data_IF_668818278884
#
_entry.id   IF_668818278884
#
_cell.length_a   1.000
_cell.length_b   1.000
_cell.length_c   1.000
_cell.angle_alpha   90.00
_cell.angle_beta   90.00
_cell.angle_gamma   90.00
#
_symmetry.space_group_name_H-M   'P 1'
#
loop_
_entity.id
_entity.type
_entity.pdbx_description
1 polymer ?
#
# COMPACT_ATOMS: atom_id res chain seq x y z
N UNK A 1 19.54 -47.92 -76.09
CA UNK A 1 20.61 -47.65 -75.12
C UNK A 1 21.09 -46.75 -74.41
N UNK A 2 20.10 -45.80 -74.54
CA UNK A 2 20.56 -43.89 -73.85
C UNK A 2 19.24 -43.94 -72.66
N UNK A 3 18.17 -44.49 -72.30
CA UNK A 3 17.12 -44.86 -71.48
C UNK A 3 17.83 -45.15 -69.84
N UNK A 4 18.57 -45.90 -69.90
CA UNK A 4 18.74 -46.71 -68.50
C UNK A 4 19.74 -45.60 -67.76
N UNK A 5 20.55 -45.01 -68.38
CA UNK A 5 21.88 -44.11 -67.77
C UNK A 5 20.99 -42.66 -67.76
N UNK A 6 19.77 -42.27 -68.34
CA UNK A 6 18.94 -41.41 -67.66
C UNK A 6 18.12 -41.41 -66.07
N UNK A 7 17.97 -42.51 -66.44
CA UNK A 7 16.83 -42.93 -65.18
C UNK A 7 17.75 -43.74 -63.97
N UNK A 8 18.77 -44.43 -64.12
CA UNK A 8 20.10 -44.27 -62.74
C UNK A 8 20.64 -43.02 -62.07
N UNK A 9 20.63 -41.68 -63.25
CA UNK A 9 20.71 -40.29 -62.69
C UNK A 9 19.98 -40.07 -62.25
N UNK A 10 18.88 -39.69 -62.86
CA UNK A 10 17.36 -39.80 -61.62
C UNK A 10 17.61 -40.13 -60.38
N UNK A 11 17.34 -41.55 -60.24
CA UNK A 11 17.61 -41.76 -59.36
C UNK A 11 18.69 -41.76 -58.37
N UNK A 12 19.74 -40.80 -58.30
CA UNK A 12 20.64 -40.34 -57.69
C UNK A 12 20.01 -38.89 -57.38
N UNK A 13 19.88 -38.31 -58.42
CA UNK A 13 19.45 -37.09 -57.62
C UNK A 13 18.60 -37.08 -56.37
N UNK A 14 17.29 -37.93 -56.79
CA UNK A 14 16.46 -37.78 -55.83
C UNK A 14 16.59 -38.58 -54.53
N UNK A 15 18.02 -39.80 -54.81
CA UNK A 15 18.27 -39.74 -53.24
C UNK A 15 19.66 -38.77 -52.81
N UNK A 16 19.74 -38.31 -53.49
CA UNK A 16 20.69 -36.70 -52.95
C UNK A 16 19.71 -35.81 -52.49
N UNK A 17 18.64 -35.42 -53.19
CA UNK A 17 17.39 -34.58 -52.49
C UNK A 17 16.90 -35.27 -51.09
N UNK A 18 16.57 -36.36 -51.01
CA UNK A 18 16.29 -37.08 -50.05
C UNK A 18 17.20 -36.69 -48.49
N UNK A 19 18.39 -37.40 -49.08
CA UNK A 19 19.62 -37.40 -47.84
C UNK A 19 19.69 -35.97 -47.74
N UNK A 20 19.53 -34.31 -48.19
CA UNK A 20 19.61 -33.28 -47.86
C UNK A 20 18.44 -32.62 -47.13
N UNK A 21 16.93 -33.43 -47.95
CA UNK A 21 15.99 -33.01 -46.69
C UNK A 21 15.75 -33.42 -45.31
N UNK A 22 16.63 -34.93 -44.96
CA UNK A 22 16.65 -35.83 -43.96
C UNK A 22 17.80 -34.93 -43.14
N UNK A 23 19.04 -34.74 -43.57
CA UNK A 23 19.44 -33.50 -43.05
C UNK A 23 19.12 -32.20 -42.22
N UNK A 24 18.39 -31.54 -42.95
CA UNK A 24 17.67 -30.22 -43.25
C UNK A 24 16.82 -30.59 -41.81
N UNK A 25 15.70 -31.49 -42.10
CA UNK A 25 15.42 -32.11 -40.70
C UNK A 25 15.61 -32.73 -39.57
N UNK A 26 16.95 -32.95 -39.77
CA UNK A 26 17.59 -33.47 -38.54
C UNK A 26 18.34 -31.97 -37.58
N UNK A 27 18.82 -31.05 -38.35
CA UNK A 27 19.03 -29.60 -37.76
C UNK A 27 18.38 -29.38 -37.55
N UNK A 28 17.03 -29.33 -38.23
CA UNK A 28 16.12 -28.12 -37.20
C UNK A 28 15.32 -29.04 -35.89
N UNK A 29 15.07 -30.28 -35.83
CA UNK A 29 14.77 -31.31 -34.88
C UNK A 29 15.81 -31.24 -34.01
N UNK A 30 17.34 -30.50 -34.14
CA UNK A 30 18.25 -30.74 -33.01
C UNK A 30 18.41 -29.61 -32.43
N UNK A 31 17.55 -28.53 -32.98
CA UNK A 31 17.57 -26.82 -32.85
C UNK A 31 16.51 -26.09 -31.57
N UNK A 32 15.26 -27.62 -32.72
CA UNK A 32 14.66 -27.36 -31.79
C UNK A 32 14.60 -27.79 -29.91
N UNK A 33 15.81 -29.28 -30.07
CA UNK A 33 15.96 -29.32 -29.10
C UNK A 33 16.62 -28.93 -28.11
N UNK A 34 17.59 -28.04 -28.30
CA UNK A 34 18.64 -27.07 -27.68
C UNK A 34 18.03 -25.97 -27.10
N UNK A 35 16.83 -25.48 -27.81
CA UNK A 35 16.11 -24.43 -27.37
C UNK A 35 15.35 -25.13 -26.40
N UNK A 36 14.53 -26.31 -26.62
CA UNK A 36 13.33 -27.02 -25.44
C UNK A 36 14.38 -26.78 -23.90
N UNK A 37 15.71 -27.64 -24.44
CA UNK A 37 16.74 -27.73 -23.58
C UNK A 37 16.86 -26.36 -22.86
N UNK A 38 17.40 -24.88 -23.16
CA UNK A 38 17.43 -24.22 -22.87
C UNK A 38 16.83 -23.56 -21.94
N UNK A 39 15.64 -23.30 -22.85
CA UNK A 39 14.65 -23.28 -21.61
C UNK A 39 14.16 -23.64 -20.31
N UNK A 40 14.14 -25.36 -20.25
CA UNK A 40 14.21 -26.30 -19.38
C UNK A 40 15.29 -25.68 -18.50
N UNK A 41 16.38 -25.37 -18.61
CA UNK A 41 17.39 -25.59 -17.57
C UNK A 41 17.69 -23.77 -17.34
N UNK A 42 16.95 -22.75 -17.96
CA UNK A 42 16.52 -21.58 -17.82
C UNK A 42 15.76 -21.71 -16.33
N UNK A 43 14.80 -22.35 -16.50
CA UNK A 43 13.72 -22.92 -16.12
C UNK A 43 13.54 -23.04 -14.75
N UNK A 44 14.59 -24.51 -14.29
CA UNK A 44 15.25 -24.99 -13.48
C UNK A 44 16.50 -24.30 -12.46
N UNK A 45 17.16 -23.53 -13.22
CA UNK A 45 18.09 -22.61 -12.27
C UNK A 45 17.36 -21.09 -11.65
N UNK A 46 16.29 -20.46 -12.70
CA UNK A 46 15.13 -19.89 -11.64
C UNK A 46 14.90 -20.17 -10.55
N UNK A 47 13.51 -21.50 -10.79
CA UNK A 47 13.47 -21.91 -9.93
C UNK A 47 14.50 -22.34 -8.33
N UNK A 48 15.39 -22.87 -8.38
CA UNK A 48 16.84 -23.36 -7.86
C UNK A 48 17.43 -21.58 -7.02
N UNK A 49 17.38 -20.91 -7.76
CA UNK A 49 17.82 -19.51 -7.27
C UNK A 49 16.62 -18.96 -6.29
N UNK A 50 15.42 -19.22 -6.39
CA UNK A 50 14.08 -18.87 -5.86
C UNK A 50 14.39 -18.89 -4.46
N UNK A 51 14.09 -20.65 -4.53
CA UNK A 51 14.43 -21.42 -3.40
C UNK A 51 15.17 -21.24 -2.59
N UNK A 52 16.32 -21.19 -2.76
CA UNK A 52 17.91 -20.77 -2.36
C UNK A 52 17.82 -19.06 -1.79
N UNK A 53 17.48 -18.32 -2.32
CA UNK A 53 16.87 -17.04 -1.50
C UNK A 53 15.57 -16.97 -0.29
N UNK A 54 14.86 -17.66 -0.85
CA UNK A 54 13.97 -18.30 -0.05
C UNK A 54 14.47 -19.12 1.68
N UNK A 55 15.10 -19.77 1.25
CA UNK A 55 15.98 -20.73 2.50
C UNK A 55 17.04 -20.05 3.06
N UNK A 56 17.70 -18.89 2.18
CA UNK A 56 18.50 -17.77 3.33
C UNK A 56 17.44 -16.79 3.72
N UNK A 57 16.55 -16.09 3.56
CA UNK A 57 16.04 -15.64 4.26
C UNK A 57 15.22 -16.45 5.55
N UNK A 58 14.36 -17.81 5.29
CA UNK A 58 13.98 -18.37 6.43
C UNK A 58 14.72 -18.42 7.30
N UNK A 59 16.62 -18.78 6.88
CA UNK A 59 17.40 -18.88 7.95
C UNK A 59 17.79 -17.60 8.82
N UNK A 60 17.44 -16.88 8.00
CA UNK A 60 18.38 -15.14 8.28
C UNK A 60 16.71 -14.87 9.44
N UNK A 61 15.81 -15.02 9.09
CA UNK A 61 14.18 -15.13 10.42
C UNK A 61 13.82 -16.10 11.25
N UNK A 62 14.73 -17.06 11.02
CA UNK A 62 14.41 -18.19 11.91
C UNK A 62 14.47 -18.37 13.53
N UNK A 63 14.23 -18.99 14.46
CA UNK A 63 14.06 -18.61 15.91
C UNK A 63 15.89 -18.78 16.90
N UNK A 64 16.62 -18.97 15.75
CA UNK A 64 17.95 -19.46 16.00
C UNK A 64 18.82 -18.17 17.06
N UNK A 65 18.41 -18.68 18.05
CA UNK A 65 19.03 -17.60 19.10
C UNK A 65 20.39 -17.51 19.34
N UNK A 66 21.04 -18.47 18.89
CA UNK A 66 22.18 -18.81 19.02
C UNK A 66 23.27 -17.68 18.20
N UNK A 67 23.13 -17.05 17.00
CA UNK A 67 23.96 -16.10 16.47
C UNK A 67 23.12 -15.05 17.33
N UNK A 68 23.04 -14.59 18.32
CA UNK A 68 22.63 -13.29 18.87
C UNK A 68 23.48 -11.95 18.27
N UNK A 69 24.79 -12.01 17.39
CA UNK A 69 24.82 -10.85 16.70
C UNK A 69 23.60 -9.92 16.28
N UNK A 70 23.57 -9.07 17.16
CA UNK A 70 22.41 -8.42 16.63
C UNK A 70 22.08 -8.05 14.88
N UNK A 71 21.20 -8.10 14.02
CA UNK A 71 20.85 -8.15 12.88
C UNK A 71 21.02 -6.86 12.40
N UNK A 72 21.97 -6.44 12.02
CA UNK A 72 22.76 -4.91 11.40
C UNK A 72 21.86 -4.76 10.57
N UNK A 73 20.86 -3.09 10.86
CA UNK A 73 20.59 -2.10 9.99
C UNK A 73 20.96 -3.01 7.98
N UNK A 74 21.76 -2.83 8.09
CA UNK A 74 22.42 -3.38 6.70
C UNK A 74 21.79 -4.59 6.42
N UNK A 75 22.59 -6.00 7.17
CA UNK A 75 21.67 -7.09 7.02
C UNK A 75 20.58 -7.29 6.29
N UNK A 76 19.61 -6.63 7.49
CA UNK A 76 18.14 -6.65 7.44
C UNK A 76 17.64 -5.95 5.84
N UNK A 77 18.61 -5.18 5.37
CA UNK A 77 17.99 -4.16 4.06
C UNK A 77 18.83 -4.88 3.17
N UNK A 78 19.96 -5.82 3.05
CA UNK A 78 20.11 -6.59 1.61
C UNK A 78 18.94 -7.20 1.91
N UNK A 79 18.79 -8.41 2.93
CA UNK A 79 17.80 -9.33 3.16
C UNK A 79 16.40 -9.25 2.55
N UNK A 80 15.89 -7.63 2.85
CA UNK A 80 14.24 -7.08 1.95
C UNK A 80 14.81 -6.93 0.85
N UNK A 81 16.13 -6.60 0.68
CA UNK A 81 15.80 -6.81 -1.32
C UNK A 81 15.65 -7.63 -2.21
N UNK A 82 16.11 -8.55 -1.13
CA UNK A 82 16.02 -10.20 -1.98
C UNK A 82 14.48 -10.48 -1.94
N UNK A 83 14.14 -10.74 -0.74
CA UNK A 83 12.46 -10.67 -0.54
C UNK A 83 11.89 -10.01 -1.65
N UNK A 84 11.80 -8.53 -1.52
CA UNK A 84 11.08 -7.82 -2.95
C UNK A 84 11.52 -8.39 -4.02
N UNK A 85 12.13 -8.87 -4.40
CA UNK A 85 13.11 -9.22 -5.87
C UNK A 85 11.90 -10.19 -6.17
N UNK A 86 12.23 -11.66 -5.27
CA UNK A 86 11.52 -13.19 -5.16
C UNK A 86 9.77 -12.94 -5.03
N UNK A 87 9.27 -11.93 -4.59
CA UNK A 87 8.35 -11.81 -3.40
C UNK A 87 6.61 -11.98 -4.42
N UNK A 88 6.21 -13.28 -3.99
CA UNK A 88 5.12 -13.41 -4.36
C UNK A 88 4.02 -13.59 -3.18
N UNK A 89 2.82 -12.85 -2.94
CA UNK A 89 2.03 -12.66 -2.29
C UNK A 89 1.20 -14.29 -1.50
N UNK A 90 0.99 -15.20 -2.67
CA UNK A 90 0.25 -16.65 -1.95
C UNK A 90 1.66 -17.21 -1.14
N UNK A 91 3.01 -17.34 -1.39
CA UNK A 91 3.81 -17.97 -1.27
C UNK A 91 4.40 -17.07 0.56
N UNK A 92 4.89 -15.98 0.22
CA UNK A 92 5.48 -15.18 0.63
C UNK A 92 5.06 -14.10 1.96
N UNK A 93 3.73 -14.29 2.37
CA UNK A 93 2.86 -13.28 3.27
C UNK A 93 3.32 -13.70 4.23
N UNK A 94 3.79 -14.97 5.18
CA UNK A 94 4.47 -15.38 6.21
C UNK A 94 6.06 -14.72 6.41
N UNK A 95 6.53 -15.29 5.34
CA UNK A 95 8.08 -14.43 5.38
C UNK A 95 8.14 -12.72 5.58
N UNK A 96 7.30 -12.15 4.62
CA UNK A 96 6.88 -10.73 5.00
C UNK A 96 6.69 -10.39 6.34
N UNK A 97 5.86 -11.20 7.05
CA UNK A 97 4.89 -11.20 8.56
C UNK A 97 6.16 -10.64 9.22
N UNK A 98 7.17 -11.84 8.64
CA UNK A 98 7.99 -12.40 10.04
C UNK A 98 9.40 -10.84 9.45
N UNK A 99 9.45 -10.86 8.69
CA UNK A 99 10.61 -9.16 8.02
C UNK A 99 10.02 -8.29 8.70
N UNK A 100 8.32 -7.93 8.95
CA UNK A 100 8.31 -6.59 8.76
C UNK A 100 8.11 -6.42 10.70
N UNK A 101 8.16 -7.84 11.56
CA UNK A 101 8.28 -7.45 12.83
C UNK A 101 9.83 -7.26 13.25
N UNK A 102 10.94 -8.01 12.31
CA UNK A 102 12.46 -7.98 12.48
C UNK A 102 12.86 -6.30 12.16
N UNK A 103 12.03 -5.86 11.43
CA UNK A 103 12.39 -4.62 11.13
C UNK A 103 11.81 -3.45 12.15
N UNK A 104 10.57 -3.74 12.53
CA UNK A 104 9.84 -3.02 13.58
C UNK A 104 10.75 -3.16 15.01
N UNK A 105 11.11 -4.59 15.39
CA UNK A 105 11.82 -5.01 16.37
C UNK A 105 13.36 -4.08 16.63
N UNK A 106 13.74 -3.94 15.69
CA UNK A 106 15.12 -2.97 15.18
C UNK A 106 14.73 -1.86 15.79
N UNK A 107 13.72 -0.93 15.21
CA UNK A 107 13.56 0.44 15.49
C UNK A 107 13.09 0.65 17.12
N UNK A 108 13.27 -0.60 17.70
CA UNK A 108 12.91 -0.57 19.03
C UNK A 108 14.00 -0.88 20.39
N UNK A 109 15.37 -1.88 19.79
CA UNK A 109 16.18 -1.79 19.92
C UNK A 109 16.45 -0.48 21.11
N UNK A 110 17.11 -0.66 21.92
CA UNK A 110 18.10 0.41 23.07
C UNK A 110 19.30 0.29 22.09
N UNK A 111 19.54 1.78 22.56
CA UNK A 111 21.49 2.30 22.39
C UNK A 111 22.07 2.03 21.21
N UNK A 112 21.43 1.62 20.19
CA UNK A 112 22.56 1.39 19.13
C UNK A 112 21.86 1.94 17.96
N UNK A 113 22.19 3.05 17.27
CA UNK A 113 21.72 3.48 16.29
C UNK A 113 22.38 2.70 15.12
N UNK A 114 23.39 2.06 14.54
CA UNK A 114 23.55 1.24 13.79
C UNK A 114 23.00 0.28 13.72
N UNK A 115 21.87 -0.43 14.33
CA UNK A 115 21.05 -1.32 14.42
C UNK A 115 19.39 -0.69 13.68
N UNK A 116 19.25 0.29 13.94
CA UNK A 116 17.92 1.07 13.72
C UNK A 116 17.80 0.82 12.34
N UNK A 117 17.06 0.33 11.67
CA UNK A 117 16.71 0.01 10.01
C UNK A 117 17.17 1.85 9.69
N UNK A 118 16.21 2.95 10.05
CA UNK A 118 16.30 4.06 9.92
C UNK A 118 17.78 4.79 9.53
N UNK A 119 18.43 3.95 10.33
CA UNK A 119 19.68 4.50 10.27
C UNK A 119 20.46 4.67 8.95
N UNK A 120 19.89 3.80 7.94
CA UNK A 120 20.41 3.79 6.72
C UNK A 120 19.76 4.68 5.88
N UNK A 121 18.80 6.00 5.63
CA UNK A 121 18.50 6.39 5.64
C UNK A 121 19.80 8.21 5.84
N UNK A 122 20.19 8.22 6.87
CA UNK A 122 21.18 8.86 6.94
C UNK A 122 22.42 8.90 6.52
N UNK A 123 22.68 7.45 5.62
CA UNK A 123 24.09 7.07 4.93
C UNK A 123 23.48 7.72 3.15
N UNK A 124 24.73 8.85 2.73
CA UNK A 124 24.53 9.59 1.82
C UNK A 124 24.38 7.93 0.20
N UNK A 125 25.26 7.21 0.69
CA UNK A 125 25.37 5.63 -0.54
C UNK A 125 23.71 5.14 -0.31
N UNK A 126 23.46 4.66 0.70
CA UNK A 126 22.00 4.78 0.72
C UNK A 126 20.89 4.68 0.82
N UNK A 127 20.67 5.98 1.38
CA UNK A 127 19.34 6.80 1.49
C UNK A 127 18.05 6.82 0.11
N UNK A 128 18.71 6.81 -1.09
CA UNK A 128 17.95 6.45 -2.05
C UNK A 128 17.05 5.25 -2.27
N UNK A 129 18.52 4.03 -2.25
CA UNK A 129 18.04 3.22 -2.55
C UNK A 129 17.05 2.58 -1.27
N UNK A 130 17.24 3.33 0.33
CA UNK A 130 16.41 2.72 1.36
C UNK A 130 14.77 3.42 1.03
N UNK A 131 14.94 4.61 0.78
CA UNK A 131 13.50 5.30 0.30
C UNK A 131 12.52 4.40 -0.40
N UNK A 132 13.38 4.13 -1.83
CA UNK A 132 12.62 3.00 -2.74
C UNK A 132 12.29 1.87 -2.22
N UNK A 133 13.10 1.27 -1.27
CA UNK A 133 12.85 0.08 -0.41
C UNK A 133 11.87 0.10 0.21
N UNK A 134 11.27 1.20 1.23
CA UNK A 134 10.62 1.56 1.86
C UNK A 134 9.41 1.78 1.46
N UNK A 135 9.20 2.16 0.43
CA UNK A 135 8.12 2.54 -0.58
C UNK A 135 7.71 1.17 -0.77
N UNK A 136 8.47 0.63 -1.57
CA UNK A 136 7.91 -0.87 -2.15
C UNK A 136 7.30 -1.75 -1.06
N UNK A 137 7.81 -1.66 0.17
CA UNK A 137 7.34 -2.21 1.40
C UNK A 137 6.27 -1.68 1.97
N UNK A 138 5.72 -1.11 1.95
CA UNK A 138 4.96 0.00 2.75
C UNK A 138 3.33 -0.37 1.93
N UNK A 139 3.77 -0.20 0.26
CA UNK A 139 3.32 -0.62 -0.51
C UNK A 139 2.61 -2.01 -0.56
N UNK A 140 3.39 -3.17 -0.07
CA UNK A 140 3.11 -4.04 0.37
C UNK A 140 2.65 -4.90 0.85
N UNK A 141 2.53 -4.10 2.39
CA UNK A 141 1.72 -3.76 3.56
C UNK A 141 0.40 -3.20 2.90
N UNK A 142 -0.29 -2.20 2.55
CA UNK A 142 -0.98 -1.55 2.36
C UNK A 142 -1.89 -2.85 0.99
N UNK A 143 -1.18 -3.50 -0.05
CA UNK A 143 -1.69 -4.19 -0.77
C UNK A 143 -2.49 -5.58 0.09
N UNK A 144 -1.76 -6.00 0.97
CA UNK A 144 -2.05 -7.02 2.14
C UNK A 144 -3.23 -6.36 3.19
N UNK A 145 -3.12 -5.15 3.61
CA UNK A 145 -4.30 -5.04 4.44
C UNK A 145 -5.49 -5.06 3.52
N UNK A 146 -5.58 -4.78 2.48
CA UNK A 146 -6.82 -4.89 1.34
C UNK A 146 -7.45 -6.23 1.58
N UNK A 147 -6.71 -7.58 1.78
CA UNK A 147 -7.17 -8.61 2.03
C UNK A 147 -7.46 -9.28 3.35
N UNK A 148 -7.68 -8.32 4.44
CA UNK A 148 -7.67 -8.63 5.65
C UNK A 148 -8.82 -8.13 6.07
N UNK A 149 -9.54 -8.99 7.28
CA UNK A 149 -10.68 -8.58 7.48
C UNK A 149 -10.78 -8.36 9.21
N UNK A 150 -11.01 -7.32 9.44
CA UNK A 150 -10.69 -6.81 11.08
C UNK A 150 -11.39 -8.03 11.72
N UNK A 151 -12.39 -8.32 11.67
CA UNK A 151 -13.09 -8.94 12.47
C UNK A 151 -12.60 -10.93 13.19
N UNK A 152 -11.66 -10.87 11.82
CA UNK A 152 -11.12 -12.59 12.17
C UNK A 152 -10.01 -12.18 13.00
N UNK A 153 -9.63 -12.66 13.94
CA UNK A 153 -8.55 -12.24 15.28
C UNK A 153 -7.05 -12.48 14.65
N UNK A 154 -6.91 -13.59 13.78
CA UNK A 154 -5.70 -13.84 13.09
C UNK A 154 -5.50 -12.47 11.97
N UNK A 155 -6.11 -12.27 11.21
CA UNK A 155 -6.13 -10.94 10.51
C UNK A 155 -5.98 -9.90 10.74
N UNK A 156 -6.81 -9.83 12.20
CA UNK A 156 -6.17 -8.82 13.08
C UNK A 156 -4.64 -8.44 13.92
N UNK A 157 -4.20 -9.30 14.31
CA UNK A 157 -2.86 -8.98 14.03
C UNK A 157 -1.45 -8.82 13.35
N UNK A 158 -2.02 -9.14 11.90
CA UNK A 158 -1.71 -9.11 10.25
C UNK A 158 -1.78 -7.41 10.38
N UNK A 159 -2.77 -6.93 10.77
CA UNK A 159 -3.52 -6.09 10.75
C UNK A 159 -2.69 -4.82 11.04
N UNK A 160 -2.72 -4.88 12.52
CA UNK A 160 -2.13 -4.13 13.08
C UNK A 160 -0.53 -4.22 13.07
N UNK A 161 -0.08 -5.42 12.78
CA UNK A 161 1.97 -5.39 12.54
C UNK A 161 1.74 -4.61 11.14
N UNK A 162 0.86 -4.23 9.71
CA UNK A 162 0.87 -3.25 8.53
C UNK A 162 1.02 -1.94 9.14
N UNK A 163 -0.26 -1.57 9.82
CA UNK A 163 -0.42 -0.48 10.36
C UNK A 163 0.88 0.07 10.71
N UNK A 164 1.21 -0.45 12.21
CA UNK A 164 2.82 -0.12 12.94
C UNK A 164 4.00 -0.05 11.65
N UNK A 165 3.76 -0.85 11.07
CA UNK A 165 5.15 -0.54 9.86
C UNK A 165 4.59 1.03 9.06
N UNK A 166 3.52 0.97 8.83
CA UNK A 166 2.89 2.59 8.09
C UNK A 166 3.17 3.65 9.14
N UNK A 167 2.63 3.55 10.21
CA UNK A 167 2.91 4.53 10.80
C UNK A 167 4.26 4.79 11.63
N UNK A 168 5.09 3.84 11.81
CA UNK A 168 6.67 3.94 11.60
C UNK A 168 7.07 5.07 10.85
N UNK A 169 7.19 4.20 9.50
CA UNK A 169 7.94 4.87 8.62
C UNK A 169 7.31 6.05 7.81
N UNK A 170 6.04 6.65 8.66
CA UNK A 170 5.33 7.58 7.65
C UNK A 170 5.45 8.91 8.87
N UNK A 171 5.61 8.38 10.13
CA UNK A 171 5.92 10.04 11.30
C UNK A 171 7.31 9.79 12.04
N UNK A 172 8.15 10.56 11.78
CA UNK A 172 9.47 10.73 12.64
C UNK A 172 9.51 10.88 14.14
N UNK A 173 8.17 11.56 14.69
CA UNK A 173 8.04 11.37 15.98
C UNK A 173 8.49 9.77 17.26
N UNK A 174 8.64 8.66 15.86
CA UNK A 174 8.50 7.28 16.73
C UNK A 174 9.77 6.91 16.29
N UNK A 175 11.16 8.07 15.81
CA UNK A 175 11.92 7.31 15.23
C UNK A 175 13.03 8.15 16.69
N UNK A 176 13.58 6.73 17.45
CA UNK A 176 14.57 7.59 18.12
C UNK A 176 15.65 8.19 18.17
N UNK A 177 16.49 7.83 16.88
CA UNK A 177 17.44 8.71 16.32
C UNK A 177 17.20 10.26 16.19
N UNK A 178 16.07 10.67 15.99
CA UNK A 178 15.97 12.05 15.74
C UNK A 178 15.86 12.97 17.04
N UNK A 179 16.17 12.30 18.35
CA UNK A 179 15.93 12.59 19.64
C UNK A 179 17.27 13.39 19.74
N UNK A 180 17.21 14.30 20.51
CA UNK A 180 18.47 14.76 21.05
C UNK A 180 19.65 15.73 19.82
N UNK A 181 20.69 15.08 19.66
CA UNK A 181 21.65 15.67 18.24
C UNK A 181 20.88 15.25 17.01
N UNK A 182 19.83 14.42 16.73
CA UNK A 182 19.04 14.07 15.90
C UNK A 182 18.34 14.80 15.24
N UNK A 183 17.66 16.08 16.28
CA UNK A 183 16.54 16.88 16.02
C UNK A 183 16.70 17.83 14.59
N UNK A 184 17.91 18.10 14.44
CA UNK A 184 18.36 19.60 13.51
C UNK A 184 17.77 18.57 11.70
N UNK A 185 18.09 17.17 11.78
CA UNK A 185 17.46 16.62 10.95
C UNK A 185 15.90 15.91 10.63
N UNK A 186 15.28 16.41 11.61
CA UNK A 186 13.99 16.13 11.38
C UNK A 186 13.05 16.68 10.31
N UNK A 187 13.72 17.84 10.05
CA UNK A 187 12.86 18.31 9.05
C UNK A 187 13.22 17.90 7.35
N UNK A 188 13.87 17.82 7.20
CA UNK A 188 14.45 16.44 5.81
C UNK A 188 13.80 14.89 6.22
N UNK A 189 13.95 14.94 7.62
CA UNK A 189 13.31 12.82 7.58
C UNK A 189 11.64 13.62 7.39
N UNK A 190 11.39 14.48 7.63
CA UNK A 190 9.60 14.85 7.26
C UNK A 190 9.53 15.26 5.92
N UNK A 191 10.17 15.26 5.34
CA UNK A 191 10.19 15.47 3.75
C UNK A 191 10.71 14.07 3.21
N UNK A 192 10.81 13.29 3.64
CA UNK A 192 11.23 11.81 3.30
C UNK A 192 9.49 10.93 3.36
N UNK A 193 9.72 10.88 5.21
CA UNK A 193 8.03 10.71 5.11
C UNK A 193 6.98 11.55 4.37
N UNK A 194 6.96 12.39 3.86
CA UNK A 194 5.81 13.14 2.88
C UNK A 194 6.12 12.49 1.62
N UNK A 195 7.50 12.29 1.01
CA UNK A 195 7.87 11.78 -0.22
C UNK A 195 7.06 10.38 -0.14
N UNK A 196 7.21 9.08 0.59
CA UNK A 196 6.69 8.12 0.95
C UNK A 196 4.79 7.97 1.40
N UNK A 197 4.53 8.92 1.83
CA UNK A 197 3.20 9.12 1.89
C UNK A 197 2.64 9.52 0.29
N UNK A 198 3.10 10.53 -0.16
CA UNK A 198 2.71 10.55 -1.47
C UNK A 198 2.94 9.53 -2.70
N UNK A 199 4.08 8.99 -2.37
CA UNK A 199 4.06 7.48 -2.97
C UNK A 199 3.07 6.27 -3.01
N UNK A 200 2.39 6.33 -1.88
CA UNK A 200 1.52 5.72 -1.12
C UNK A 200 0.15 6.01 -2.05
N UNK A 201 0.09 7.54 -1.81
CA UNK A 201 -1.37 7.77 -2.04
C UNK A 201 -1.51 7.99 -3.69
N UNK A 202 -0.59 7.59 -4.53
CA UNK A 202 -0.54 7.75 -6.02
C UNK A 202 -1.01 6.60 -6.12
N UNK A 203 -0.65 5.44 -5.52
CA UNK A 203 -0.81 4.32 -5.59
C UNK A 203 -2.61 3.56 -5.28
N UNK A 204 -3.33 4.91 -4.07
CA UNK A 204 -4.61 4.38 -3.82
C UNK A 204 -4.54 3.96 -2.98
N UNK A 205 -3.38 4.38 -1.77
CA UNK A 205 -3.90 4.31 -0.03
C UNK A 205 -4.88 4.69 0.17
N UNK A 206 -5.62 5.63 -0.18
CA UNK A 206 -6.90 5.91 0.52
C UNK A 206 -7.96 4.75 0.43
N UNK A 207 -7.91 3.95 -0.49
CA UNK A 207 -9.18 3.23 -1.37
C UNK A 207 -8.87 1.78 0.18
N UNK A 208 -7.77 1.71 0.08
CA UNK A 208 -7.06 0.69 1.37
C UNK A 208 -7.57 0.83 2.52
N UNK A 209 -7.58 2.14 2.90
CA UNK A 209 -7.82 2.97 4.00
C UNK A 209 -9.31 2.80 3.94
N UNK A 210 -10.07 3.07 3.30
CA UNK A 210 -11.80 3.03 3.04
C UNK A 210 -12.07 1.53 2.94
N UNK A 211 -11.47 0.55 2.62
CA UNK A 211 -12.03 -1.19 2.77
C UNK A 211 -11.83 -1.40 4.06
N UNK A 212 -10.40 -0.66 4.90
CA UNK A 212 -10.93 -1.52 5.94
C UNK A 212 -11.66 -0.94 7.09
N UNK A 213 -11.98 0.84 6.98
CA UNK A 213 -12.41 1.13 7.43
C UNK A 213 -14.46 0.48 8.31
N UNK A 214 -14.44 0.43 6.54
CA UNK A 214 -15.94 -0.14 6.28
C UNK A 214 -16.00 -1.37 6.33
N UNK A 215 -15.34 -2.32 6.40
CA UNK A 215 -15.32 -3.31 7.19
C UNK A 215 -15.25 -3.97 8.19
N UNK A 216 -14.68 -2.77 9.06
CA UNK A 216 -14.38 -2.67 10.53
C UNK A 216 -15.41 -2.05 11.37
N UNK A 217 -16.23 -0.96 11.03
CA UNK A 217 -17.03 0.19 11.31
C UNK A 217 -18.60 -0.09 10.68
N UNK A 218 -18.94 -0.11 9.77
CA UNK A 218 -19.69 -0.84 8.83
C UNK A 218 -21.18 -1.50 9.51
N UNK A 219 -21.36 -2.10 10.45
CA UNK A 219 -21.59 -2.85 11.59
C UNK A 219 -22.44 -2.97 12.84
N UNK A 220 -22.87 -3.62 13.32
CA UNK A 220 -23.74 -3.21 14.59
C UNK A 220 -23.08 -3.21 15.53
N UNK A 221 -21.64 -3.77 15.78
CA UNK A 221 -20.73 -3.63 16.75
C UNK A 221 -19.55 -3.46 15.80
N UNK A 222 -18.71 -2.18 15.93
CA UNK A 222 -17.34 -2.23 15.28
C UNK A 222 -16.18 -3.30 15.75
N UNK A 223 -15.62 -3.58 14.84
CA UNK A 223 -14.32 -4.88 15.57
C UNK A 223 -13.07 -4.06 15.39
N UNK A 224 -12.74 -2.80 15.23
CA UNK A 224 -11.13 -1.92 15.38
C UNK A 224 -10.90 -1.55 16.37
N UNK A 225 -10.12 -2.46 17.06
CA UNK A 225 -9.80 -1.68 18.48
C UNK A 225 -9.29 -0.62 18.25
N UNK A 226 -9.16 0.27 19.48
CA UNK A 226 -8.58 1.67 19.55
C UNK A 226 -7.28 1.99 18.63
N UNK A 227 -6.81 1.26 19.21
CA UNK A 227 -5.30 1.74 18.36
C UNK A 227 -5.05 1.34 17.43
N UNK A 228 -5.81 0.39 16.41
CA UNK A 228 -6.13 0.22 15.04
C UNK A 228 -6.78 1.38 13.97
N UNK A 229 -8.02 2.13 14.89
CA UNK A 229 -8.79 3.19 13.82
C UNK A 229 -8.16 4.41 14.36
N UNK A 230 -7.34 4.92 15.97
CA UNK A 230 -6.03 5.64 15.44
C UNK A 230 -5.09 5.75 14.58
N UNK A 231 -4.23 4.93 14.22
CA UNK A 231 -3.52 4.22 13.29
C UNK A 231 -4.11 4.96 11.73
N UNK A 232 -5.71 4.07 11.44
CA UNK A 232 -5.82 4.20 10.29
C UNK A 232 -6.69 5.93 10.08
N UNK A 233 -6.62 6.34 10.72
CA UNK A 233 -7.10 8.21 10.94
C UNK A 233 -6.43 8.72 10.95
N UNK A 234 -5.21 8.60 11.95
CA UNK A 234 -4.10 9.24 11.49
C UNK A 234 -3.22 9.16 10.32
N UNK A 235 -3.33 7.76 9.29
CA UNK A 235 -2.62 7.71 8.38
C UNK A 235 -3.31 8.49 7.14
N UNK A 236 -4.41 8.51 7.66
CA UNK A 236 -5.47 9.33 6.36
C UNK A 236 -5.05 10.60 6.01
N UNK A 237 -5.21 11.33 7.83
CA UNK A 237 -5.04 12.67 7.83
C UNK A 237 -3.49 13.49 7.51
N UNK A 238 -2.45 13.00 8.09
CA UNK A 238 -0.94 12.85 8.11
C UNK A 238 -0.55 13.71 6.11
N UNK A 239 -1.41 13.39 5.53
CA UNK A 239 -1.26 13.56 4.18
C UNK A 239 -1.75 15.01 3.84
N UNK A 240 -2.80 15.14 3.96
CA UNK A 240 -3.78 16.07 4.10
C UNK A 240 -3.00 17.41 4.59
N UNK A 241 -2.16 17.40 5.49
CA UNK A 241 -1.81 18.33 6.62
C UNK A 241 -0.52 18.76 6.15
N UNK A 242 0.36 17.38 5.24
CA UNK A 242 1.43 17.72 5.29
C UNK A 242 1.77 18.55 3.83
N UNK A 243 0.61 18.25 3.10
CA UNK A 243 0.11 19.46 1.75
C UNK A 243 -0.60 20.38 1.92
N UNK A 244 -0.82 20.77 2.95
CA UNK A 244 -1.11 22.33 3.50
C UNK A 244 -3.04 22.26 2.88
N UNK A 245 -3.92 20.82 3.16
CA UNK A 245 -5.40 20.59 2.50
C UNK A 245 -5.29 21.16 1.26
N UNK A 246 -4.77 20.49 0.62
CA UNK A 246 -5.03 21.07 -0.85
C UNK A 246 -5.92 20.29 -1.25
N UNK A 247 -6.42 20.67 -2.79
CA UNK A 247 -7.90 20.41 -2.96
C UNK A 247 -7.77 18.73 -3.36
N UNK A 248 -6.88 18.62 -3.68
CA UNK A 248 -6.88 16.97 -4.35
C UNK A 248 -6.39 15.74 -3.10
N UNK A 249 -6.03 16.19 -1.91
CA UNK A 249 -6.54 15.58 -0.85
C UNK A 249 -7.02 15.44 0.17
N UNK A 250 -7.69 16.65 0.05
CA UNK A 250 -8.89 17.25 0.71
C UNK A 250 -10.36 15.95 0.36
N UNK A 251 -10.43 16.70 -1.17
CA UNK A 251 -11.25 15.99 -2.10
C UNK A 251 -11.07 14.17 -2.02
N UNK A 252 -9.88 13.91 -2.28
CA UNK A 252 -9.09 12.36 -1.55
C UNK A 252 -9.77 11.79 -0.28
N UNK A 253 -9.99 12.56 1.09
CA UNK A 253 -9.72 12.44 2.31
C UNK A 253 -11.53 12.00 1.99
N UNK A 254 -12.40 12.88 1.75
CA UNK A 254 -14.08 13.40 1.62
C UNK A 254 -14.04 12.18 0.92
N UNK A 255 -14.09 11.66 -0.65
CA UNK A 255 -14.29 10.48 -1.18
C UNK A 255 -14.40 9.18 -0.32
N UNK A 256 -12.83 9.46 0.44
CA UNK A 256 -12.50 7.73 1.11
C UNK A 256 -12.43 7.29 2.34
N UNK A 257 -12.49 8.48 3.43
CA UNK A 257 -12.71 8.10 5.01
C UNK A 257 -13.86 9.02 4.96
N UNK A 258 -13.96 10.16 5.13
CA UNK A 258 -15.66 10.80 5.76
C UNK A 258 -16.93 10.52 4.74
N UNK A 259 -16.84 9.52 3.62
CA UNK A 259 -18.39 8.37 2.92
C UNK A 259 -18.44 7.82 3.80
N UNK A 260 -16.92 7.21 4.58
CA UNK A 260 -17.41 5.71 5.55
C UNK A 260 -18.22 5.95 6.33
N UNK A 261 -19.48 5.00 6.65
CA UNK A 261 -20.91 4.85 7.62
C UNK A 261 -20.19 5.12 8.83
N UNK A 262 -20.73 6.67 9.61
CA UNK A 262 -21.18 6.18 10.97
C UNK A 262 -19.50 7.03 11.53
N UNK A 263 -18.47 7.37 10.09
CA UNK A 263 -17.17 7.18 10.99
C UNK A 263 -16.87 8.31 12.10
N UNK A 264 -17.53 9.75 12.01
CA UNK A 264 -17.10 10.62 13.09
C UNK A 264 -17.89 10.18 14.81
N UNK A 265 -19.12 9.71 14.57
CA UNK A 265 -19.90 8.94 15.53
C UNK A 265 -18.71 7.52 16.40
N UNK A 266 -18.17 7.21 15.35
CA UNK A 266 -17.26 5.95 15.78
C UNK A 266 -15.87 6.48 16.18
N UNK A 267 -15.41 7.57 15.77
CA UNK A 267 -14.20 8.47 16.30
C UNK A 267 -14.64 9.34 17.53
N UNK A 268 -15.94 9.84 18.07
CA UNK A 268 -15.89 10.38 19.33
C UNK A 268 -16.19 9.53 20.04
N UNK A 269 -16.62 7.96 19.95
CA UNK A 269 -17.04 7.07 21.15
C UNK A 269 -16.10 6.18 21.23
N UNK A 270 -14.92 5.96 20.68
CA UNK A 270 -13.91 5.05 20.73
C UNK A 270 -12.30 5.84 20.73
N UNK A 271 -11.99 6.67 19.91
CA UNK A 271 -10.97 7.47 19.54
C UNK A 271 -10.83 8.97 20.04
N UNK A 272 -11.65 9.36 21.29
CA UNK A 272 -11.83 10.78 21.32
C UNK A 272 -10.53 11.97 21.36
N UNK A 273 -9.42 11.29 21.53
CA UNK A 273 -8.04 11.73 21.06
C UNK A 273 -7.89 12.39 19.66
N UNK A 274 -8.44 11.34 18.56
CA UNK A 274 -8.59 11.69 17.56
C UNK A 274 -9.73 12.83 17.08
N UNK A 275 -10.59 13.06 17.76
CA UNK A 275 -11.49 14.84 17.39
C UNK A 275 -10.70 15.59 18.12
N UNK A 276 -9.60 15.59 19.44
CA UNK A 276 -9.04 16.87 19.34
C UNK A 276 -8.14 17.61 18.41
N UNK A 277 -7.41 16.33 17.57
CA UNK A 277 -6.82 16.42 16.52
C UNK A 277 -7.94 17.45 15.26
N UNK A 278 -8.92 16.42 15.20
CA UNK A 278 -10.01 17.24 13.88
C UNK A 278 -10.42 19.15 14.40
N UNK A 279 -10.52 18.81 15.76
CA UNK A 279 -10.56 20.40 16.17
C UNK A 279 -9.31 21.31 16.11
N UNK A 280 -8.42 20.89 16.21
CA UNK A 280 -7.07 21.48 15.87
C UNK A 280 -6.84 21.68 15.13
N UNK A 281 -7.35 20.91 13.75
CA UNK A 281 -7.13 21.28 12.14
C UNK A 281 -8.14 21.72 11.66
N UNK A 282 -9.05 22.36 12.37
CA UNK A 282 -10.40 23.29 11.99
C UNK A 282 -11.06 22.20 10.81
N UNK A 283 -11.18 20.72 10.81
CA UNK A 283 -11.45 20.27 9.27
C UNK A 283 -12.48 20.42 9.07
N UNK A 284 -13.40 20.44 10.20
CA UNK A 284 -14.79 21.27 9.53
C UNK A 284 -15.25 22.53 8.81
N UNK A 285 -14.23 23.62 9.07
CA UNK A 285 -14.08 24.55 8.55
C UNK A 285 -13.54 24.61 7.14
N UNK A 286 -12.79 23.50 7.36
CA UNK A 286 -11.94 23.32 6.01
C UNK A 286 -13.14 22.34 5.02
N UNK A 287 -13.84 21.86 5.37
CA UNK A 287 -14.72 20.66 4.94
C UNK A 287 -16.32 21.30 4.17
N UNK A 288 -16.53 22.58 5.11
CA UNK A 288 -16.92 23.15 4.43
C UNK A 288 -16.98 24.22 3.57
N UNK A 289 -16.11 25.35 3.81
CA UNK A 289 -15.20 25.85 2.48
C UNK A 289 -14.76 25.34 1.15
N UNK A 290 -14.86 23.76 1.47
CA UNK A 290 -14.15 23.06 -0.12
C UNK A 290 -15.57 23.19 -0.43
N UNK A 291 -16.25 22.41 0.08
CA UNK A 291 -17.96 22.06 -0.68
C UNK A 291 -18.92 23.10 -0.57
N UNK A 292 -18.73 23.96 0.00
CA UNK A 292 -19.48 25.50 -0.56
C UNK A 292 -18.93 25.67 -2.22
N UNK A 293 -17.79 25.50 -2.75
CA UNK A 293 -17.70 25.60 -4.24
C UNK A 293 -18.34 24.91 -4.87
N UNK A 294 -19.43 25.04 -5.49
CA UNK A 294 -20.28 24.05 -6.25
C UNK A 294 -19.55 23.48 -7.14
N UNK A 295 -18.83 22.87 -8.06
CA UNK A 295 -17.98 22.41 -8.81
C UNK A 295 -17.15 21.35 -8.17
N UNK A 296 -16.99 21.48 -6.67
CA UNK A 296 -16.37 20.66 -5.96
C UNK A 296 -17.11 19.91 -5.47
N UNK A 297 -18.47 20.75 -5.23
CA UNK A 297 -19.76 19.55 -4.25
C UNK A 297 -20.46 18.41 -5.62
N UNK A 298 -20.89 19.34 -6.11
CA UNK A 298 -21.20 18.54 -7.27
C UNK A 298 -20.44 17.05 -8.18
N UNK A 299 -18.63 17.19 -8.20
CA UNK A 299 -17.80 16.33 -8.53
C UNK A 299 -17.52 15.29 -7.51
N UNK A 300 -18.14 16.09 -6.16
CA UNK A 300 -17.69 14.76 -5.08
C UNK A 300 -19.06 14.14 -4.79
N UNK A 301 -20.27 14.46 -5.34
CA UNK A 301 -21.76 13.98 -4.92
C UNK A 301 -21.41 12.95 -6.36
N UNK A 302 -20.54 13.10 -7.66
CA UNK A 302 -20.85 12.38 -8.68
C UNK A 302 -19.91 11.22 -8.46
N UNK A 303 -18.73 11.51 -7.84
CA UNK A 303 -17.82 10.54 -7.66
C UNK A 303 -18.39 9.07 -6.41
N UNK A 304 -19.05 9.92 -5.43
CA UNK A 304 -19.99 8.68 -4.56
C UNK A 304 -21.28 8.42 -5.14
N UNK A 305 -21.67 7.13 -5.23
CA UNK A 305 -23.11 6.65 -5.45
C UNK A 305 -23.97 6.88 -4.54
N UNK A 306 -25.02 7.42 -4.30
CA UNK A 306 -26.27 8.01 -3.47
C UNK A 306 -26.05 7.59 -1.97
N UNK A 307 -25.72 6.47 -1.91
CA UNK A 307 -25.43 5.76 -0.25
C UNK A 307 -24.24 6.65 0.33
N UNK A 308 -23.39 6.49 -0.37
CA UNK A 308 -22.03 7.03 0.31
C UNK A 308 -21.89 8.69 0.44
N UNK A 309 -22.58 9.54 -0.60
CA UNK A 309 -22.92 10.76 -0.34
C UNK A 309 -23.92 11.16 0.88
N UNK A 310 -24.68 9.76 1.26
CA UNK A 310 -25.57 10.41 2.66
C UNK A 310 -24.78 9.89 3.98
N UNK A 311 -23.48 8.88 3.84
CA UNK A 311 -23.13 8.62 4.47
C UNK A 311 -21.88 9.90 4.63
N UNK A 312 -21.52 10.60 3.82
CA UNK A 312 -20.70 11.83 4.16
C UNK A 312 -21.37 12.68 4.69
N UNK A 313 -22.75 13.09 4.35
CA UNK A 313 -23.60 14.29 5.32
C UNK A 313 -23.78 13.75 6.31
N UNK A 314 -24.58 12.42 6.94
CA UNK A 314 -23.87 12.22 8.39
C UNK A 314 -22.96 12.31 9.42
N UNK A 315 -21.78 11.86 8.63
CA UNK A 315 -20.74 12.45 8.97
C UNK A 315 -20.33 13.96 8.99
N UNK A 316 -21.06 14.84 8.30
CA UNK A 316 -20.66 16.11 8.38
C UNK A 316 -21.43 16.79 9.64
N UNK A 317 -23.04 16.21 9.49
CA UNK A 317 -23.79 16.77 10.62
C UNK A 317 -23.46 16.49 11.42
N UNK A 318 -22.94 15.20 12.00
CA UNK A 318 -22.47 14.83 13.52
C UNK A 318 -21.11 16.02 13.95
N UNK A 319 -20.07 16.16 12.65
CA UNK A 319 -18.69 16.82 12.80
C UNK A 319 -19.52 18.11 13.42
N UNK A 320 -20.73 18.76 12.51
CA UNK A 320 -20.72 20.46 13.07
C UNK A 320 -21.61 19.81 14.36
N UNK A 321 -22.37 18.92 14.73
CA UNK A 321 -22.65 18.76 16.06
C UNK A 321 -21.78 18.60 17.38
N UNK A 322 -20.43 18.18 17.18
CA UNK A 322 -19.94 18.61 18.09
C UNK A 322 -18.86 19.34 17.88
N UNK A 323 -19.26 20.15 16.64
CA UNK A 323 -18.18 21.44 16.71
C UNK A 323 -19.21 23.05 16.57
N UNK A 324 -19.85 23.46 17.60
CA UNK A 324 -20.88 24.40 17.40
C UNK A 324 -20.35 25.80 17.16
N UNK A 325 -18.99 26.22 17.53
CA UNK A 325 -18.77 27.23 17.22
C UNK A 325 -18.77 27.58 15.92
N UNK A 326 -18.01 26.53 14.86
CA UNK A 326 -17.94 26.59 13.79
C UNK A 326 -18.81 26.57 12.87
N UNK A 327 -19.89 25.78 13.28
CA UNK A 327 -21.31 25.80 12.58
C UNK A 327 -22.09 27.23 12.60
N UNK A 328 -21.68 27.94 14.13
CA UNK A 328 -22.35 29.27 13.98
C UNK A 328 -22.01 30.28 13.45
N UNK A 329 -20.55 30.13 13.32
CA UNK A 329 -20.08 31.05 12.04
C UNK A 329 -20.12 31.02 10.68
N UNK A 330 -20.34 29.63 10.29
CA UNK A 330 -20.32 29.18 8.99
C UNK A 330 -21.89 28.46 8.45
N UNK A 331 -22.60 28.88 9.20
CA UNK A 331 -24.51 28.12 9.08
C UNK A 331 -24.61 28.55 7.94
N UNK A 332 -24.41 29.78 7.14
CA UNK A 332 -24.87 29.98 5.59
C UNK A 332 -24.18 28.91 4.61
N UNK A 333 -23.12 28.50 4.84
CA UNK A 333 -22.21 27.99 3.55
C UNK A 333 -22.61 26.20 4.25
N UNK A 334 -22.84 26.27 5.65
CA UNK A 334 -23.51 24.75 5.79
C UNK A 334 -23.91 24.21 5.16
N UNK A 335 -25.77 24.72 5.14
CA UNK A 335 -26.70 24.59 5.49
C UNK A 335 -26.75 24.67 3.54
N UNK A 336 -25.98 25.45 2.86
CA UNK A 336 -25.90 25.18 1.56
C UNK A 336 -25.58 23.92 1.04
N UNK A 337 -24.38 23.85 1.61
CA UNK A 337 -23.54 22.41 1.00
C UNK A 337 -24.72 21.30 1.75
N UNK A 338 -25.49 21.38 2.93
CA UNK A 338 -26.29 20.30 3.04
C UNK A 338 -27.24 19.85 2.15
N UNK A 339 -27.98 21.41 1.91
CA UNK A 339 -29.08 21.22 0.47
C UNK A 339 -28.78 20.58 -0.94
N UNK A 340 -27.74 21.48 -1.13
CA UNK A 340 -26.91 20.69 -2.55
C UNK A 340 -27.05 19.10 -2.75
N UNK A 341 -26.48 18.47 -1.55
CA UNK A 341 -26.02 17.20 -1.47
C UNK A 341 -27.61 16.53 -1.34
N UNK A 342 -27.84 17.14 -0.42
CA UNK A 342 -29.43 16.62 -0.26
C UNK A 342 -30.16 16.51 -2.10
N UNK A 343 -30.42 17.86 -2.92
CA UNK A 343 -31.05 17.81 -3.66
C UNK A 343 -29.83 16.99 -4.68
N UNK A 344 -28.92 16.67 -4.89
CA UNK A 344 -28.30 15.56 -5.44
C UNK A 344 -28.57 14.39 -5.21
N UNK A 345 -28.91 13.98 -3.86
CA UNK A 345 -29.31 12.54 -3.79
C UNK A 345 -31.26 12.27 -4.08
N UNK A 346 -31.73 13.16 -4.14
CA UNK A 346 -32.94 13.07 -4.38
C UNK A 346 -32.84 13.10 -6.06
N UNK A 347 -32.38 13.72 -6.79
CA UNK A 347 -32.47 13.47 -8.15
C UNK A 347 -31.55 12.09 -8.50
N UNK A 348 -30.60 12.13 -7.80
CA UNK A 348 -29.85 10.17 -7.89
C UNK A 348 -31.07 9.23 -8.41
N UNK A 349 -31.95 9.01 -6.81
CA UNK A 349 -33.12 8.29 -6.61
C UNK A 349 -33.99 8.49 -7.81
N UNK A 350 -34.60 9.53 -7.89
CA UNK A 350 -35.49 9.95 -9.34
C UNK A 350 -34.85 9.21 -10.31
N UNK A 351 -33.24 9.07 -10.47
CA UNK A 351 -32.74 8.89 -12.64
C UNK A 351 -32.69 7.18 -12.05
N UNK A 352 -32.65 6.82 -11.09
CA UNK A 352 -32.57 5.25 -10.48
C UNK A 352 -34.46 4.38 -10.66
N UNK A 353 -34.89 4.66 -11.97
CA UNK A 353 -35.48 3.26 -12.06
C UNK A 353 -35.37 2.56 -11.59
N UNK A 354 -36.24 1.63 -10.59
CA UNK A 354 -35.93 0.36 -10.20
C UNK A 354 -35.63 -0.82 -11.11
#
# INVERSE_FOLDING_TARGET
MFSATQTSKLQFLDSARAAREERKGQKERERAAIHIQAVVRRFLCRCRLLREIRNEIDDFLGPNETNSSRKSALSIFKLTRKLLFVFHIKQDKERLGKLCRCILNSMEAENEPKVWYVSLALSKELTMLWIKQVKDLLWLCSKLLKQLKPDMMQDTKHITLHLTMLVTFTDTSTWKILRGKGEAMRPAMNHICANIMGHLNQKGFYTVLQLLLTNGLARSKPSLSKGTLTAIFSLSLRPVIAAHFSDNLLRSFLLHIMSVPALVTHLSTIVPECMAMVHSQELLLKFILFLSREEQCSDICVCLEGSHSLCLLGNLIQLAYLSEKVLEEETNHFVSVLTAMLSYCQKYVAQKES
#
